data_IF_188300846907
#
_entry.id   IF_188300846907
#
_cell.length_a   1.000
_cell.length_b   1.000
_cell.length_c   1.000
_cell.angle_alpha   90.00
_cell.angle_beta   90.00
_cell.angle_gamma   90.00
#
_symmetry.space_group_name_H-M   'P 1'
#
loop_
_entity.id
_entity.type
_entity.pdbx_description
1 polymer ?
#
# COMPACT_ATOMS: atom_id res chain seq x y z
N UNK A 1 -40.48 -22.73 5.24
CA UNK A 1 -40.43 -21.76 3.85
C UNK A 1 -39.36 -20.86 5.31
N UNK A 2 -38.55 -20.64 4.08
CA UNK A 2 -37.81 -19.34 4.49
C UNK A 2 -38.01 -18.61 3.91
N UNK A 3 -38.08 -17.23 4.80
CA UNK A 3 -38.87 -16.05 4.35
C UNK A 3 -37.80 -15.35 3.46
N UNK A 4 -37.28 -15.25 2.13
CA UNK A 4 -36.24 -15.05 1.18
C UNK A 4 -36.53 -13.34 2.28
N UNK A 5 -35.09 -12.70 2.95
CA UNK A 5 -35.05 -11.51 3.29
C UNK A 5 -34.90 -10.40 2.19
N UNK A 6 -35.14 -9.19 2.36
CA UNK A 6 -35.47 -8.05 1.17
C UNK A 6 -33.69 -7.69 0.66
N UNK A 7 -33.45 -8.20 0.03
CA UNK A 7 -31.69 -7.78 -0.38
C UNK A 7 -31.03 -8.80 0.54
N UNK A 8 -31.07 -10.02 1.26
CA UNK A 8 -30.15 -10.78 2.06
C UNK A 8 -28.79 -11.11 0.81
N UNK A 9 -28.57 -11.07 -0.32
CA UNK A 9 -27.45 -11.55 -1.13
C UNK A 9 -26.79 -10.61 -1.25
N UNK A 10 -27.43 -9.49 -0.99
CA UNK A 10 -26.57 -7.79 -1.71
C UNK A 10 -25.71 -7.25 0.15
N UNK A 11 -27.12 -7.47 0.86
CA UNK A 11 -26.40 -7.36 2.76
C UNK A 11 -25.21 -8.35 2.69
N UNK A 12 -24.88 -9.43 1.93
CA UNK A 12 -24.09 -10.86 2.37
C UNK A 12 -22.98 -9.91 1.65
N UNK A 13 -23.31 -9.69 0.57
CA UNK A 13 -21.86 -9.07 -0.44
C UNK A 13 -21.22 -7.75 0.30
N UNK A 14 -21.96 -7.03 1.21
CA UNK A 14 -21.32 -5.73 1.56
C UNK A 14 -20.65 -6.05 3.02
N UNK A 15 -21.21 -6.99 3.65
CA UNK A 15 -20.50 -7.27 4.77
C UNK A 15 -19.30 -8.12 4.64
N UNK A 16 -18.99 -8.63 3.49
CA UNK A 16 -18.21 -9.61 2.99
C UNK A 16 -16.61 -8.33 2.79
N UNK A 17 -17.37 -7.76 2.34
CA UNK A 17 -16.46 -6.17 1.70
C UNK A 17 -15.89 -5.65 2.89
N UNK A 18 -17.07 -5.51 3.89
CA UNK A 18 -16.32 -4.74 4.93
C UNK A 18 -15.76 -5.40 5.55
N UNK A 19 -15.93 -6.69 6.11
CA UNK A 19 -14.68 -7.54 6.60
C UNK A 19 -13.24 -7.24 5.74
N UNK A 20 -13.27 -8.02 4.58
CA UNK A 20 -11.97 -7.56 4.22
C UNK A 20 -11.20 -6.12 4.30
N UNK A 21 -11.81 -5.13 4.14
CA UNK A 21 -11.50 -3.56 4.48
C UNK A 21 -11.41 -3.70 5.65
N UNK A 22 -11.97 -4.12 7.05
CA UNK A 22 -11.19 -4.27 8.28
C UNK A 22 -9.80 -5.01 8.02
N UNK A 23 -9.76 -6.31 7.86
CA UNK A 23 -8.74 -7.46 7.68
C UNK A 23 -7.35 -6.38 6.72
N UNK A 24 -7.41 -5.56 5.81
CA UNK A 24 -7.02 -5.42 5.62
C UNK A 24 -6.53 -3.89 6.31
N UNK A 25 -7.47 -2.92 6.89
CA UNK A 25 -6.91 -1.65 8.13
C UNK A 25 -5.85 -2.37 9.10
N UNK A 26 -6.24 -3.70 9.46
CA UNK A 26 -5.48 -4.78 10.98
C UNK A 26 -4.05 -4.95 9.41
N UNK A 27 -4.33 -5.28 8.49
CA UNK A 27 -2.54 -5.82 8.07
C UNK A 27 -1.95 -4.51 7.97
N UNK A 28 -2.59 -3.59 7.77
CA UNK A 28 -1.58 -2.04 7.71
C UNK A 28 -0.98 -1.76 8.56
N UNK A 29 -1.47 -1.69 10.20
CA UNK A 29 -1.15 -1.50 11.48
C UNK A 29 -0.12 -2.15 11.34
N UNK A 30 0.28 -3.45 11.23
CA UNK A 30 1.13 -4.99 11.70
C UNK A 30 2.28 -4.48 10.65
N UNK A 31 1.75 -3.64 9.37
CA UNK A 31 3.31 -3.41 8.56
C UNK A 31 3.72 -2.25 9.55
N UNK A 32 3.26 -0.85 9.73
CA UNK A 32 3.79 -0.13 10.56
C UNK A 32 4.62 -0.64 11.58
N UNK A 33 4.00 -1.48 12.65
CA UNK A 33 4.72 -2.58 13.53
C UNK A 33 6.11 -3.09 12.62
N UNK A 34 5.83 -3.76 11.84
CA UNK A 34 6.84 -4.35 11.15
C UNK A 34 7.96 -3.37 10.79
N UNK A 35 7.83 -2.71 9.95
CA UNK A 35 8.50 -1.33 9.89
C UNK A 35 9.33 -0.90 11.36
N UNK A 36 8.96 -0.57 11.66
CA UNK A 36 9.30 -0.05 13.20
C UNK A 36 10.03 -1.22 13.85
N UNK A 37 10.14 -2.32 14.00
CA UNK A 37 10.98 -3.09 14.40
C UNK A 37 12.07 -3.13 13.35
N UNK A 38 12.25 -3.57 12.43
CA UNK A 38 13.03 -3.31 10.88
C UNK A 38 14.05 -2.11 11.06
N UNK A 39 13.55 -1.27 11.67
CA UNK A 39 14.17 -0.06 11.62
C UNK A 39 15.40 0.45 12.60
N UNK A 40 14.75 -0.68 13.90
CA UNK A 40 15.22 -0.79 14.97
C UNK A 40 16.55 -1.34 15.15
N UNK A 41 16.87 -1.85 14.37
CA UNK A 41 18.25 -2.97 14.38
C UNK A 41 18.43 -2.33 13.11
N UNK A 42 20.27 -2.08 12.85
CA UNK A 42 21.05 -2.49 12.02
C UNK A 42 21.31 -3.53 10.90
N UNK A 43 20.67 -4.79 11.45
CA UNK A 43 20.83 -6.45 10.33
C UNK A 43 19.64 -6.69 11.34
N UNK A 44 18.07 -6.14 10.84
CA UNK A 44 16.85 -7.04 10.94
C UNK A 44 17.14 -8.71 10.42
N UNK A 45 16.29 -9.48 11.37
CA UNK A 45 16.56 -10.88 11.11
C UNK A 45 15.71 -11.38 9.95
N UNK A 46 15.86 -12.35 9.46
CA UNK A 46 15.14 -12.78 8.06
C UNK A 46 13.79 -13.17 8.53
N UNK A 47 13.29 -13.39 9.53
CA UNK A 47 11.79 -13.78 9.91
C UNK A 47 11.38 -12.25 9.87
N UNK A 48 11.53 -11.55 10.55
CA UNK A 48 10.89 -10.43 10.29
C UNK A 48 11.11 -9.71 9.04
N UNK A 49 11.49 -10.03 8.04
CA UNK A 49 11.66 -9.51 6.82
C UNK A 49 10.17 -10.16 6.15
N UNK A 50 10.67 -11.63 6.30
CA UNK A 50 9.91 -12.92 5.61
C UNK A 50 8.02 -12.58 6.08
N UNK A 51 8.32 -12.37 7.37
CA UNK A 51 6.62 -11.69 7.97
C UNK A 51 6.02 -10.48 6.54
N UNK A 52 7.06 -9.23 6.65
CA UNK A 52 6.72 -8.22 6.09
C UNK A 52 6.26 -8.42 4.71
N UNK A 53 6.90 -9.08 3.85
CA UNK A 53 6.98 -9.47 2.37
C UNK A 53 5.57 -10.63 2.24
N UNK A 54 4.95 -10.99 3.35
CA UNK A 54 3.85 -11.95 3.39
C UNK A 54 2.74 -11.09 3.75
N UNK A 55 3.03 -10.32 4.88
CA UNK A 55 1.93 -8.95 4.78
C UNK A 55 1.36 -8.02 3.49
N UNK A 56 2.86 -7.81 3.27
CA UNK A 56 2.59 -7.25 1.72
C UNK A 56 1.62 -8.07 0.84
N UNK A 57 2.07 -9.11 0.56
CA UNK A 57 1.42 -10.18 0.02
C UNK A 57 -0.38 -10.11 0.27
N UNK A 58 -0.21 -10.40 1.26
CA UNK A 58 -1.82 -10.67 1.90
C UNK A 58 -2.39 -9.23 1.90
N UNK A 59 -2.02 -8.20 1.72
CA UNK A 59 -2.73 -6.92 1.00
C UNK A 59 -3.45 -6.97 -0.27
N UNK A 60 -2.18 -7.28 -1.09
CA UNK A 60 -2.53 -7.07 -1.95
C UNK A 60 -3.29 -7.77 -2.52
N UNK A 61 -3.19 -9.05 -2.19
CA UNK A 61 -4.71 -9.88 -2.35
C UNK A 61 -6.07 -9.35 -1.49
N UNK A 62 -5.95 -8.70 -0.64
CA UNK A 62 -7.61 -8.81 -0.15
C UNK A 62 -7.62 -7.15 -0.68
N UNK A 63 -6.75 -6.43 -1.08
CA UNK A 63 -7.46 -5.09 -1.62
C UNK A 63 -8.10 -5.41 -3.06
N UNK A 64 -7.01 -6.58 -3.83
CA UNK A 64 -7.68 -7.03 -5.12
C UNK A 64 -9.28 -7.56 -5.19
N UNK A 65 -9.10 -8.66 -3.97
CA UNK A 65 -10.43 -9.31 -3.63
C UNK A 65 -11.66 -8.16 -3.54
N UNK A 66 -11.33 -6.86 -2.85
CA UNK A 66 -12.36 -5.68 -2.31
C UNK A 66 -13.06 -4.60 -3.75
N UNK A 67 -11.49 -4.20 -4.66
CA UNK A 67 -11.81 -3.99 -5.53
C UNK A 67 -12.76 -4.69 -6.83
N UNK A 68 -12.64 -6.78 -6.92
CA UNK A 68 -13.37 -6.91 -8.05
C UNK A 68 -15.04 -7.28 -7.27
N UNK A 69 -15.08 -6.94 -5.81
CA UNK A 69 -16.28 -7.23 -5.61
C UNK A 69 -17.06 -5.79 -5.94
N UNK A 70 -16.46 -4.55 -5.39
CA UNK A 70 -17.40 -3.69 -5.84
C UNK A 70 -17.41 -3.12 -7.12
N UNK A 71 -16.08 -3.34 -7.76
CA UNK A 71 -16.49 -3.47 -9.35
C UNK A 71 -17.83 -4.57 -9.87
N UNK A 72 -18.56 -5.42 -9.30
CA UNK A 72 -19.17 -6.17 -9.47
C UNK A 72 -20.83 -5.59 -9.11
N UNK A 73 -20.63 -5.05 -8.16
CA UNK A 73 -21.57 -4.00 -7.60
C UNK A 73 -22.22 -2.74 -8.82
N UNK A 74 -20.55 -2.03 -8.80
CA UNK A 74 -21.00 -1.01 -10.11
C UNK A 74 -21.48 -1.48 -11.11
N UNK A 75 -21.07 -3.12 -11.60
CA UNK A 75 -21.85 -3.31 -13.08
C UNK A 75 -23.56 -3.68 -12.55
N UNK A 76 -23.54 -4.01 -11.62
CA UNK A 76 -25.23 -3.92 -11.27
C UNK A 76 -25.88 -3.11 -11.20
N UNK A 77 -25.41 -1.83 -10.80
CA UNK A 77 -26.07 -0.54 -10.24
C UNK A 77 -26.28 0.06 -11.91
N UNK A 78 -25.39 -0.10 -12.82
CA UNK A 78 -25.25 0.44 -14.18
C UNK A 78 -26.22 -0.26 -15.04
N UNK A 79 -26.60 -1.53 -14.37
CA UNK A 79 -27.56 -2.66 -15.31
C UNK A 79 -28.84 -2.13 -15.17
N UNK A 80 -28.97 -1.57 -13.61
CA UNK A 80 -30.11 -1.70 -13.50
C UNK A 80 -30.63 -0.37 -13.65
N UNK A 81 -29.95 0.78 -13.31
CA UNK A 81 -30.06 1.70 -14.25
C UNK A 81 -30.64 1.93 -15.70
N UNK A 82 -29.92 1.70 -16.26
CA UNK A 82 -30.14 1.15 -17.61
C UNK A 82 -31.57 1.04 -18.30
N UNK A 83 -32.20 0.11 -17.45
CA UNK A 83 -33.63 -0.07 -17.24
C UNK A 83 -34.57 0.91 -16.64
N UNK A 84 -33.97 1.52 -16.18
CA UNK A 84 -34.79 3.26 -15.65
C UNK A 84 -35.68 2.89 -14.03
N UNK A 85 -35.03 1.87 -13.76
CA UNK A 85 -35.84 1.34 -12.56
C UNK A 85 -35.24 2.01 -11.09
N UNK A 86 -35.83 3.42 -11.07
CA UNK A 86 -35.38 4.14 -9.69
C UNK A 86 -36.55 3.26 -8.54
N UNK A 87 -35.78 2.70 -7.59
CA UNK A 87 -36.17 1.98 -6.79
C UNK A 87 -35.78 2.22 -5.38
N UNK A 88 -35.91 1.76 -4.51
CA UNK A 88 -35.22 2.26 -3.19
C UNK A 88 -34.64 0.77 -3.41
N UNK A 89 -34.52 0.00 -3.78
CA UNK A 89 -33.54 -1.21 -4.08
C UNK A 89 -31.83 -0.61 -4.61
N UNK A 90 -32.48 0.17 -5.83
CA UNK A 90 -31.26 0.77 -5.98
C UNK A 90 -30.30 1.92 -5.19
N UNK A 91 -31.10 2.73 -4.74
CA UNK A 91 -30.69 3.35 -4.05
C UNK A 91 -29.45 3.03 -2.88
N UNK A 92 -30.46 2.32 -2.11
CA UNK A 92 -29.74 1.14 -1.33
C UNK A 92 -28.15 0.60 -1.65
N UNK A 93 -28.30 0.04 -3.08
CA UNK A 93 -27.08 -0.17 -3.67
C UNK A 93 -26.22 1.07 -4.24
N UNK A 94 -26.26 1.72 -3.99
CA UNK A 94 -25.40 3.26 -5.14
C UNK A 94 -24.78 3.60 -3.35
N UNK A 95 -25.58 3.63 -1.98
CA UNK A 95 -25.21 4.37 -0.70
C UNK A 95 -23.83 2.84 -0.21
N UNK A 96 -24.42 2.17 -0.48
CA UNK A 96 -23.52 1.17 0.19
C UNK A 96 -22.31 1.05 -0.76
N UNK A 97 -22.01 0.84 -2.07
CA UNK A 97 -21.11 0.64 -3.11
C UNK A 97 -20.17 2.23 -2.71
N UNK A 98 -20.75 3.24 -2.57
CA UNK A 98 -19.91 4.66 -2.07
C UNK A 98 -19.69 4.66 -0.93
N UNK A 99 -19.97 4.14 0.29
CA UNK A 99 -20.05 3.97 1.64
C UNK A 99 -18.57 3.01 1.36
N UNK A 100 -18.37 1.76 1.04
CA UNK A 100 -17.40 0.62 0.98
C UNK A 100 -16.53 1.67 0.01
N UNK A 101 -16.42 1.81 -1.13
CA UNK A 101 -15.41 2.73 -1.97
C UNK A 101 -14.86 3.48 -1.27
N UNK A 102 -15.23 4.63 -0.29
CA UNK A 102 -14.48 5.36 0.11
C UNK A 102 -14.15 4.83 1.31
N UNK A 103 -14.30 3.81 2.07
CA UNK A 103 -13.98 3.02 3.41
C UNK A 103 -12.20 2.43 2.47
N UNK A 104 -12.52 1.67 1.66
CA UNK A 104 -11.29 1.53 1.01
C UNK A 104 -10.08 2.07 0.19
N UNK A 105 -10.70 3.23 -0.28
CA UNK A 105 -9.95 4.49 -0.34
C UNK A 105 -8.92 4.68 0.59
N UNK A 106 -9.64 4.86 1.86
CA UNK A 106 -9.40 5.65 2.92
C UNK A 106 -8.54 4.96 3.62
N UNK A 107 -8.43 3.51 3.53
CA UNK A 107 -7.68 2.15 3.55
C UNK A 107 -6.56 2.44 3.10
N UNK A 108 -6.39 2.43 2.15
CA UNK A 108 -5.27 1.90 1.02
C UNK A 108 -4.74 3.89 0.92
N UNK A 109 -4.74 4.60 1.24
CA UNK A 109 -4.35 5.81 1.17
C UNK A 109 -3.33 6.02 2.69
N UNK A 110 -3.72 5.28 3.55
CA UNK A 110 -2.85 4.79 4.87
C UNK A 110 -1.59 3.73 4.65
N UNK A 111 -2.28 3.35 3.77
CA UNK A 111 -1.04 2.59 3.35
C UNK A 111 -0.15 3.13 2.68
N UNK A 112 -0.26 3.87 1.89
CA UNK A 112 0.45 4.60 1.24
C UNK A 112 1.40 5.60 1.58
N UNK A 113 0.47 6.03 2.75
CA UNK A 113 1.67 6.90 3.51
C UNK A 113 1.92 6.06 4.71
N UNK A 114 1.61 5.14 5.17
CA UNK A 114 2.40 4.08 5.69
C UNK A 114 3.99 3.98 4.62
N UNK A 115 4.24 3.61 3.71
CA UNK A 115 5.21 3.17 2.75
C UNK A 115 6.00 4.44 2.28
N UNK A 116 5.53 5.35 2.27
CA UNK A 116 6.41 6.68 1.56
C UNK A 116 6.76 6.90 3.04
N UNK A 117 6.33 6.90 4.23
CA UNK A 117 6.91 7.48 5.64
C UNK A 117 8.16 6.50 5.68
N UNK A 118 8.07 4.88 5.78
CA UNK A 118 9.04 4.33 5.80
C UNK A 118 10.21 4.19 4.66
N UNK A 119 10.20 4.32 3.27
CA UNK A 119 10.84 5.15 2.18
C UNK A 119 11.55 5.98 2.77
N UNK A 120 11.07 7.39 3.17
CA UNK A 120 12.47 8.47 3.55
C UNK A 120 12.73 7.87 5.02
N UNK A 121 11.99 7.02 5.84
CA UNK A 121 13.27 6.43 7.45
C UNK A 121 14.28 5.87 6.42
N UNK A 122 14.11 5.17 5.73
CA UNK A 122 15.35 4.36 5.23
C UNK A 122 16.50 5.11 4.25
N UNK A 123 15.96 5.77 3.21
CA UNK A 123 16.58 7.12 2.78
C UNK A 123 17.17 7.39 4.05
N UNK A 124 16.89 8.31 5.26
CA UNK A 124 17.39 8.52 6.11
C UNK A 124 18.46 7.74 6.81
N UNK A 125 18.23 6.97 7.05
CA UNK A 125 19.50 5.70 7.23
C UNK A 125 20.68 5.38 6.52
N UNK A 126 20.11 5.68 5.37
CA UNK A 126 21.57 5.46 3.95
C UNK A 126 22.45 6.68 4.33
N UNK A 127 22.05 7.92 4.61
CA UNK A 127 22.27 9.28 4.71
C UNK A 127 23.48 9.19 5.41
N UNK A 128 22.78 8.55 6.73
CA UNK A 128 23.63 8.70 8.26
C UNK A 128 24.80 7.61 7.74
N UNK A 129 24.50 6.63 7.33
CA UNK A 129 25.81 5.50 7.17
C UNK A 129 26.60 6.64 6.24
N UNK A 130 26.46 6.71 5.15
CA UNK A 130 27.29 7.38 4.35
C UNK A 130 27.81 8.74 5.05
N UNK A 131 27.20 9.50 6.25
CA UNK A 131 28.31 10.08 6.82
C UNK A 131 29.17 9.60 7.57
N UNK A 132 29.19 8.54 8.48
CA UNK A 132 29.71 7.84 9.13
C UNK A 132 31.12 7.37 8.26
N UNK A 133 30.73 7.07 6.98
CA UNK A 133 32.15 6.78 6.32
C UNK A 133 32.79 7.40 5.51
N UNK A 134 32.44 8.95 6.18
CA UNK A 134 32.77 10.42 5.63
C UNK A 134 32.37 11.36 4.25
N UNK A 135 31.80 10.20 3.67
CA UNK A 135 30.96 10.73 2.85
C UNK A 135 29.63 11.66 2.74
N UNK A 136 29.97 13.43 3.11
CA UNK A 136 28.64 14.15 2.83
C UNK A 136 27.52 13.98 1.68
N UNK A 137 26.34 13.66 1.19
CA UNK A 137 25.62 13.32 0.57
C UNK A 137 24.23 14.62 0.83
N UNK A 138 23.90 15.50 -0.50
CA UNK A 138 22.74 16.27 0.20
C UNK A 138 21.57 15.13 -0.66
N UNK A 139 20.41 15.80 -0.25
CA UNK A 139 19.29 14.99 -0.11
C UNK A 139 18.98 14.42 -1.93
N UNK A 140 19.26 15.80 -2.66
CA UNK A 140 19.44 15.21 -3.88
C UNK A 140 20.20 14.43 -4.76
N UNK A 141 20.99 14.48 -4.29
CA UNK A 141 22.14 13.77 -4.68
C UNK A 141 22.23 12.26 -4.28
N UNK A 142 21.64 11.94 -3.21
CA UNK A 142 20.86 10.94 -2.02
C UNK A 142 19.88 10.08 -3.03
N UNK A 143 18.85 10.79 -3.79
CA UNK A 143 17.77 10.50 -4.59
C UNK A 143 18.10 9.79 -5.93
N UNK A 144 19.60 10.94 -6.39
CA UNK A 144 19.97 10.17 -8.04
C UNK A 144 20.65 9.19 -7.06
N UNK A 145 21.26 8.36 -6.53
CA UNK A 145 21.66 7.47 -5.94
C UNK A 145 20.79 6.26 -5.75
N UNK A 146 19.63 6.35 -5.48
CA UNK A 146 18.66 5.63 -4.95
C UNK A 146 18.30 4.98 -6.58
N UNK A 147 18.13 6.32 -7.75
CA UNK A 147 17.32 5.74 -8.56
C UNK A 147 18.31 5.34 -9.56
N UNK A 148 19.63 5.16 -9.10
CA UNK A 148 20.97 4.25 -10.20
C UNK A 148 20.45 2.91 -10.10
N UNK A 149 20.14 2.22 -11.55
CA UNK A 149 20.64 0.65 -11.08
C UNK A 149 22.15 0.27 -10.94
N UNK A 150 22.99 1.33 -10.40
CA UNK A 150 24.16 0.76 -10.32
C UNK A 150 24.90 0.68 -8.43
N UNK A 151 24.53 -0.54 -7.79
CA UNK A 151 24.78 -0.85 -6.58
C UNK A 151 26.16 -0.72 -5.73
N UNK A 152 27.02 -0.14 -7.10
CA UNK A 152 28.70 0.23 -6.56
C UNK A 152 28.46 1.62 -6.07
N UNK A 153 27.18 2.35 -6.60
CA UNK A 153 27.62 3.98 -6.42
C UNK A 153 27.41 4.42 -4.80
N UNK A 154 26.69 3.56 -3.91
CA UNK A 154 27.29 3.74 -2.42
C UNK A 154 28.83 3.48 -2.11
N UNK A 155 29.33 2.44 -2.63
CA UNK A 155 30.89 2.34 -2.21
C UNK A 155 31.61 2.63 -2.88
N UNK A 156 31.45 3.81 -3.99
CA UNK A 156 32.32 5.06 -4.51
C UNK A 156 33.09 5.67 -3.92
N UNK A 157 34.06 5.96 -3.92
CA UNK A 157 34.43 6.86 -3.19
C UNK A 157 34.95 6.86 -1.90
N UNK A 158 34.71 5.52 -1.16
CA UNK A 158 34.80 5.14 0.16
C UNK A 158 36.01 4.26 -0.12
N UNK A 159 36.68 4.38 1.54
CA UNK A 159 38.01 3.20 1.72
C UNK A 159 37.33 2.22 2.60
N UNK A 160 37.17 1.29 2.12
CA UNK A 160 36.80 -0.40 2.98
C UNK A 160 38.33 -0.52 3.92
N UNK A 161 38.31 0.30 4.28
CA UNK A 161 39.57 -0.37 5.04
C UNK A 161 39.39 -0.78 6.59
N UNK A 162 38.04 0.02 7.66
CA UNK A 162 37.72 -0.59 8.32
C UNK A 162 36.45 -1.32 8.65
N UNK A 163 36.28 -1.93 9.92
CA UNK A 163 35.13 -3.01 9.93
C UNK A 163 33.53 -1.72 10.46
N UNK A 164 33.85 -0.82 10.44
CA UNK A 164 32.86 0.14 10.73
C UNK A 164 32.33 0.59 9.07
N UNK A 165 33.20 0.80 8.07
CA UNK A 165 32.75 1.36 6.67
C UNK A 165 32.11 0.11 6.09
N UNK A 166 32.79 -1.39 6.61
CA UNK A 166 31.97 -2.29 5.90
C UNK A 166 30.42 -2.64 6.32
N UNK A 167 30.53 -2.42 8.03
CA UNK A 167 29.18 -2.52 8.46
C UNK A 167 28.09 -0.91 8.14
N UNK A 168 28.63 -0.32 7.66
CA UNK A 168 27.30 1.05 7.42
C UNK A 168 27.16 0.71 5.66
N UNK A 169 28.23 -0.26 5.13
CA UNK A 169 28.21 -0.44 3.61
C UNK A 169 27.03 -1.52 3.71
N UNK A 170 26.71 -2.34 4.21
CA UNK A 170 25.69 -3.56 4.56
C UNK A 170 24.41 -3.38 4.77
N UNK A 171 24.63 -2.46 5.74
CA UNK A 171 23.26 -1.42 6.26
C UNK A 171 22.51 -0.57 4.80
N UNK A 172 23.56 -0.10 4.26
CA UNK A 172 22.96 0.79 3.33
C UNK A 172 22.53 0.06 2.48
N UNK A 173 23.41 -1.37 1.67
CA UNK A 173 22.95 -2.15 0.63
C UNK A 173 21.60 -3.08 1.41
N UNK A 174 21.09 -3.26 2.72
CA UNK A 174 20.01 -3.94 3.53
C UNK A 174 18.68 -2.67 2.83
N UNK A 175 18.88 -1.27 3.54
CA UNK A 175 18.03 -0.79 3.30
C UNK A 175 17.49 -0.01 1.77
N UNK A 176 18.31 0.13 0.55
CA UNK A 176 18.39 0.01 -0.59
C UNK A 176 17.32 -0.91 -0.79
N UNK A 177 18.19 -2.07 -1.08
CA UNK A 177 16.81 -3.31 -0.94
C UNK A 177 15.33 -3.03 0.13
N UNK A 178 15.36 -2.34 0.53
CA UNK A 178 13.96 -2.51 1.05
C UNK A 178 13.04 -1.22 0.46
N UNK A 179 14.11 -0.17 0.03
CA UNK A 179 13.47 1.11 -0.58
C UNK A 179 12.77 0.62 -1.95
N UNK A 180 13.73 -0.10 -2.47
CA UNK A 180 12.82 -0.95 -4.25
C UNK A 180 12.17 -1.79 -3.74
N UNK A 181 11.98 -3.03 -2.86
CA UNK A 181 10.81 -3.28 -2.32
C UNK A 181 9.58 -2.82 -2.46
N UNK A 182 9.48 -1.73 -1.65
CA UNK A 182 8.75 -0.69 -1.41
C UNK A 182 8.14 0.05 -2.76
N UNK A 183 9.25 0.62 -3.60
CA UNK A 183 8.62 1.36 -4.86
C UNK A 183 7.72 0.36 -5.68
N UNK A 184 8.28 -0.90 -5.64
CA UNK A 184 7.46 -1.89 -6.24
C UNK A 184 5.34 -2.06 -5.81
N UNK A 185 6.10 -1.96 -4.51
CA UNK A 185 4.48 -2.03 -3.97
C UNK A 185 4.08 -0.20 -4.09
N UNK A 186 4.49 0.36 -4.19
CA UNK A 186 3.40 1.78 -4.28
C UNK A 186 3.00 1.93 -5.68
N UNK A 187 4.13 1.24 -7.00
CA UNK A 187 3.67 1.11 -8.11
C UNK A 187 2.74 0.38 -8.72
N UNK A 188 2.36 -0.68 -7.59
CA UNK A 188 1.22 -1.39 -7.66
C UNK A 188 0.28 -1.06 -7.24
N UNK A 189 0.17 -0.09 -5.98
CA UNK A 189 -1.17 0.49 -5.37
C UNK A 189 -1.23 1.80 -6.57
N UNK A 190 -0.20 2.62 -7.21
CA UNK A 190 -1.15 3.66 -8.43
C UNK A 190 -1.69 2.80 -9.12
N UNK A 191 -1.64 1.89 -9.85
CA UNK A 191 -2.33 0.87 -10.52
C UNK A 191 -4.17 1.30 -10.29
N UNK A 192 -3.89 0.22 -8.94
CA UNK A 192 -4.88 0.28 -8.13
C UNK A 192 -5.71 1.61 -8.19
N UNK A 193 -5.17 2.22 -7.30
CA UNK A 193 -5.65 3.68 -7.48
C UNK A 193 -6.15 4.65 -8.51
N UNK A 194 -5.57 4.32 -9.61
CA UNK A 194 -6.52 5.01 -10.93
C UNK A 194 -7.26 4.52 -11.63
N UNK A 195 -7.61 3.21 -11.20
CA UNK A 195 -9.00 2.04 -11.51
C UNK A 195 -9.95 2.91 -10.42
N UNK A 196 -9.98 3.36 -9.21
CA UNK A 196 -10.32 3.61 -7.98
C UNK A 196 -10.69 5.59 -8.26
N UNK A 197 -9.64 6.16 -8.95
CA UNK A 197 -10.44 7.14 -8.68
C UNK A 197 -11.38 7.79 -9.95
N UNK A 198 -11.50 6.84 -10.58
CA UNK A 198 -12.18 6.96 -12.22
C UNK A 198 -13.97 6.10 -11.39
N UNK A 199 -13.71 5.32 -10.83
CA UNK A 199 -14.79 5.18 -9.69
C UNK A 199 -15.36 5.88 -8.83
N UNK A 200 -14.51 6.63 -8.22
CA UNK A 200 -15.11 7.78 -7.69
C UNK A 200 -15.77 9.26 -7.81
N UNK A 201 -14.82 9.41 -9.23
CA UNK A 201 -15.40 10.71 -10.10
C UNK A 201 -16.56 10.36 -11.01
N UNK A 202 -16.94 9.23 -10.83
CA UNK A 202 -18.24 8.91 -11.69
C UNK A 202 -19.39 9.19 -10.69
N UNK A 203 -19.10 9.08 -9.70
CA UNK A 203 -20.26 9.38 -8.62
C UNK A 203 -20.52 10.69 -8.20
N UNK A 204 -19.54 11.28 -8.36
CA UNK A 204 -19.74 12.93 -7.78
C UNK A 204 -20.14 13.55 -8.45
N UNK A 205 -20.29 13.33 -9.84
CA UNK A 205 -21.20 14.35 -11.01
C UNK A 205 -22.88 13.89 -10.07
N UNK A 206 -23.11 13.21 -9.62
CA UNK A 206 -24.63 12.97 -9.38
C UNK A 206 -25.23 14.15 -8.14
N UNK A 207 -24.50 14.48 -7.75
CA UNK A 207 -24.57 15.70 -6.32
C UNK A 207 -24.57 16.96 -7.19
N UNK A 208 -24.55 17.58 -8.07
CA UNK A 208 -25.12 18.74 -8.87
C UNK A 208 -26.17 18.70 -9.79
#
# INVERSE_FOLDING_TARGET
MEKDRFMDEFFVQVEEIRGFIEELSEKVEEVKRQHSAILAAPNPDEKTKAELEQLMTDIKKFANKVRSKLKSIEQSIEHEEALSRSSADLRIRKTQHSTLSRKFVEVMSEYNATQSDYRERCKGRIQRQLEITGRNTTNEELESMLESDNPAIFTSGIIMDSNITQQAMNEIETRHTEIIKLENSIRELHDMFMDMAMLVESQVGWTM
#
